data_IF_128930123532
#
_entry.id   IF_128930123532
#
_cell.length_a   1.000
_cell.length_b   1.000
_cell.length_c   1.000
_cell.angle_alpha   90.00
_cell.angle_beta   90.00
_cell.angle_gamma   90.00
#
_symmetry.space_group_name_H-M   'P 1'
#
loop_
_entity.id
_entity.type
_entity.pdbx_description
1 polymer ?
#
# COMPACT_ATOMS: atom_id res chain seq x y z
N UNK A 1 -4.39 15.53 6.12
CA UNK A 1 -3.66 14.19 6.11
C UNK A 1 -3.41 14.47 4.45
N UNK A 2 -2.32 13.48 3.92
CA UNK A 2 -1.98 13.06 3.04
C UNK A 2 -1.70 11.44 2.80
N UNK A 3 -2.47 11.51 1.59
CA UNK A 3 -2.71 10.11 1.16
C UNK A 3 -1.11 9.64 -0.30
N UNK A 4 -0.05 8.86 0.04
CA UNK A 4 0.34 8.75 -1.40
C UNK A 4 0.04 7.39 -2.10
N UNK A 5 -0.23 7.66 -3.26
CA UNK A 5 -0.74 6.65 -4.12
C UNK A 5 -0.12 6.21 -5.66
N UNK A 6 -0.35 5.29 -5.96
CA UNK A 6 0.31 4.82 -7.06
C UNK A 6 -0.62 3.86 -7.91
N UNK A 7 -0.61 3.51 -9.18
CA UNK A 7 -1.07 2.99 -9.79
C UNK A 7 -0.76 1.46 -10.19
N UNK A 8 -1.75 0.36 -10.10
CA UNK A 8 -1.05 -0.95 -10.27
C UNK A 8 -0.34 -1.20 -11.61
N UNK A 9 -1.09 -0.31 -12.75
CA UNK A 9 -0.59 -0.53 -14.24
C UNK A 9 0.57 0.00 -14.18
N UNK A 10 1.67 0.63 -13.30
CA UNK A 10 2.53 0.94 -13.13
C UNK A 10 3.69 -0.26 -12.82
N UNK A 11 3.21 -1.12 -12.06
CA UNK A 11 4.06 -2.31 -11.68
C UNK A 11 4.39 -3.15 -13.06
N UNK A 12 6.11 -3.79 -12.96
CA UNK A 12 6.72 -4.28 -13.70
C UNK A 12 6.64 -5.57 -13.80
N UNK A 13 6.41 -6.19 -15.55
CA UNK A 13 6.15 -8.01 -15.23
C UNK A 13 6.55 -8.17 -13.82
N UNK A 14 8.02 -8.29 -13.40
CA UNK A 14 8.60 -8.52 -12.33
C UNK A 14 8.38 -8.18 -11.03
N UNK A 15 7.18 -7.70 -10.70
CA UNK A 15 6.40 -6.77 -9.69
C UNK A 15 7.29 -5.56 -8.84
N UNK A 16 7.90 -5.13 -9.88
CA UNK A 16 8.43 -4.19 -8.98
C UNK A 16 7.66 -3.00 -9.23
N UNK A 17 8.21 -1.73 -8.81
CA UNK A 17 7.40 -0.53 -8.76
C UNK A 17 8.27 0.64 -7.81
N UNK A 18 8.19 1.50 -9.19
CA UNK A 18 9.37 2.88 -8.88
C UNK A 18 8.78 3.70 -8.03
N UNK A 19 9.20 4.42 -6.87
CA UNK A 19 8.63 5.38 -5.93
C UNK A 19 8.85 6.58 -6.55
N UNK A 20 9.27 6.99 -7.83
CA UNK A 20 9.25 8.11 -8.74
C UNK A 20 7.75 8.42 -9.21
N UNK A 21 6.73 6.89 -8.88
CA UNK A 21 5.94 7.27 -9.87
C UNK A 21 4.58 7.46 -8.62
N UNK A 22 5.06 7.59 -7.39
CA UNK A 22 4.21 7.54 -6.28
C UNK A 22 3.66 9.17 -6.46
N UNK A 23 2.24 9.54 -6.50
CA UNK A 23 1.81 10.91 -6.12
C UNK A 23 0.91 10.94 -4.63
N UNK A 24 1.24 12.05 -4.13
CA UNK A 24 0.75 12.53 -2.59
C UNK A 24 0.05 13.63 -2.76
N UNK A 25 -1.22 13.09 -2.35
CA UNK A 25 -2.42 14.04 -2.15
C UNK A 25 -2.86 14.44 -0.96
N UNK A 26 -2.84 15.74 -0.48
CA UNK A 26 -3.47 15.98 0.41
C UNK A 26 -5.00 16.39 0.55
N UNK A 27 -5.37 15.38 1.44
CA UNK A 27 -6.97 15.45 1.89
C UNK A 27 -7.60 16.24 3.27
N UNK A 28 -8.18 17.54 2.74
CA UNK A 28 -8.57 18.24 3.35
C UNK A 28 -9.92 17.43 4.79
N UNK A 29 -9.88 17.63 5.84
CA UNK A 29 -10.63 17.05 6.81
C UNK A 29 -11.96 17.19 6.55
N UNK A 30 -13.11 16.30 6.75
CA UNK A 30 -14.73 16.38 6.18
C UNK A 30 -14.51 16.24 4.67
N UNK A 31 -13.41 15.35 4.06
CA UNK A 31 -13.55 15.30 2.57
C UNK A 31 -13.81 13.52 3.05
N UNK A 32 -14.55 12.65 1.86
CA UNK A 32 -14.37 11.43 1.59
C UNK A 32 -13.60 11.33 0.31
N UNK A 33 -13.13 9.98 0.82
CA UNK A 33 -12.31 9.37 -0.10
C UNK A 33 -12.48 7.78 -0.88
N UNK A 34 -12.70 7.69 -1.88
CA UNK A 34 -12.84 6.34 -2.77
C UNK A 34 -11.49 5.73 -3.33
N UNK A 35 -10.80 4.42 -2.38
CA UNK A 35 -9.40 4.31 -2.90
C UNK A 35 -10.20 2.77 -4.36
N UNK A 36 -9.54 2.56 -4.98
CA UNK A 36 -10.27 1.50 -5.74
C UNK A 36 -9.04 0.81 -5.50
N UNK A 37 -9.48 -0.59 -5.94
CA UNK A 37 -8.94 -1.97 -5.51
C UNK A 37 -7.72 -2.25 -6.21
N UNK A 38 -7.40 -1.55 -7.53
CA UNK A 38 -6.12 -1.21 -8.25
C UNK A 38 -5.01 -0.03 -7.97
N UNK A 39 -5.14 0.52 -6.77
CA UNK A 39 -4.57 1.37 -6.30
C UNK A 39 -3.43 1.49 -5.48
N UNK A 40 -2.33 1.31 -5.30
CA UNK A 40 -1.36 1.34 -4.92
C UNK A 40 -1.96 2.37 -3.58
N UNK A 41 -1.49 2.07 -1.94
CA UNK A 41 -1.51 3.03 -1.03
C UNK A 41 -0.47 2.25 0.52
N UNK A 42 -0.43 3.62 0.91
CA UNK A 42 -0.14 2.91 2.26
C UNK A 42 -0.61 3.72 3.26
N UNK A 43 -0.37 4.04 4.53
CA UNK A 43 -1.01 4.50 5.81
C UNK A 43 -0.76 5.80 5.66
N UNK A 44 -2.04 6.91 5.73
CA UNK A 44 -1.69 8.24 5.78
C UNK A 44 -1.17 8.85 5.85
N UNK A 45 -0.28 9.79 5.85
CA UNK A 45 0.84 10.61 6.50
C UNK A 45 0.29 11.70 7.19
N UNK A 46 0.35 12.25 8.37
CA UNK A 46 -0.05 13.92 9.19
C UNK A 46 0.61 14.96 8.29
N UNK A 47 -0.04 15.96 8.42
CA UNK A 47 0.27 17.13 7.84
C UNK A 47 0.98 18.19 9.17
N UNK A 48 0.49 17.75 10.73
CA UNK A 48 0.75 18.09 11.56
C UNK A 48 0.79 17.29 12.74
N UNK A 49 1.67 18.07 13.58
CA UNK A 49 2.05 16.96 15.30
C UNK A 49 0.74 16.67 16.13
N UNK A 50 -0.08 17.54 15.47
CA UNK A 50 -1.13 17.31 16.41
C UNK A 50 -2.12 15.75 15.74
N UNK A 51 -1.69 15.47 14.33
CA UNK A 51 -2.19 14.34 13.32
C UNK A 51 -3.28 14.48 12.97
N UNK A 52 -4.29 13.45 12.69
CA UNK A 52 -5.79 13.44 12.27
C UNK A 52 -6.52 11.61 13.13
N UNK A 53 -7.31 12.44 12.66
CA UNK A 53 -8.45 11.07 12.67
C UNK A 53 -9.21 10.43 11.85
N UNK A 54 -9.15 9.52 11.26
CA UNK A 54 -9.98 9.22 10.43
C UNK A 54 -10.88 7.81 10.29
N UNK A 55 -11.55 7.98 9.23
CA UNK A 55 -12.42 6.01 9.41
C UNK A 55 -11.91 5.54 8.26
N UNK A 56 -12.08 4.40 8.44
CA UNK A 56 -11.64 3.52 7.15
C UNK A 56 -13.35 2.31 6.97
N UNK A 57 -13.43 2.29 5.59
CA UNK A 57 -14.60 0.97 5.57
C UNK A 57 -13.71 0.36 4.51
N UNK A 58 -14.15 -0.88 5.23
CA UNK A 58 -13.19 -2.24 4.61
C UNK A 58 -13.99 -3.10 4.20
N UNK A 59 -14.14 -4.14 3.36
CA UNK A 59 -14.44 -5.60 3.57
C UNK A 59 -13.81 -6.14 4.71
N UNK A 60 -15.16 -7.14 4.98
CA UNK A 60 -15.08 -7.52 6.16
C UNK A 60 -13.77 -8.91 6.22
N UNK A 61 -12.89 -8.63 6.92
CA UNK A 61 -11.87 -9.46 7.07
C UNK A 61 -10.70 -9.19 6.87
N UNK A 62 -10.57 -8.27 6.07
CA UNK A 62 -9.18 -7.26 5.11
C UNK A 62 -8.71 -6.72 6.32
N UNK A 63 -6.96 -7.22 5.75
CA UNK A 63 -6.12 -7.63 6.58
C UNK A 63 -5.75 -8.65 8.15
N UNK A 64 -6.80 -9.39 7.89
CA UNK A 64 -6.63 -10.55 8.73
C UNK A 64 -5.93 -11.83 7.91
N UNK A 65 -4.60 -12.29 8.59
CA UNK A 65 -4.11 -13.65 8.41
C UNK A 65 -4.52 -14.75 7.75
N UNK A 66 -4.20 -15.33 6.85
CA UNK A 66 -4.02 -16.05 5.92
C UNK A 66 -4.87 -17.57 6.85
N UNK A 67 -5.82 -17.80 6.19
CA UNK A 67 -6.23 -18.94 6.93
C UNK A 67 -5.97 -20.30 5.99
N UNK A 68 -5.31 -20.00 5.05
CA UNK A 68 -4.63 -21.23 3.92
C UNK A 68 -3.84 -21.21 3.53
N UNK A 69 -2.45 -21.82 3.22
CA UNK A 69 -1.16 -21.56 2.75
C UNK A 69 -1.58 -21.76 1.26
N UNK A 70 -1.13 -20.83 0.53
CA UNK A 70 -1.23 -20.51 -0.76
C UNK A 70 0.30 -21.28 -1.73
N UNK A 71 -0.20 -22.51 -2.41
CA UNK A 71 1.02 -22.43 -3.28
C UNK A 71 0.91 -22.03 -4.12
N UNK A 72 2.33 -20.95 -4.47
CA UNK A 72 2.44 -19.87 -5.46
C UNK A 72 1.74 -20.85 -6.35
N UNK A 73 1.02 -20.54 -6.91
CA UNK A 73 0.04 -21.06 -8.37
C UNK A 73 0.61 -19.93 -9.62
N UNK A 74 0.80 -19.15 -9.02
CA UNK A 74 0.96 -17.73 -10.08
C UNK A 74 2.33 -16.68 -9.04
N UNK A 75 2.64 -15.64 -9.99
CA UNK A 75 4.22 -15.02 -9.23
C UNK A 75 3.36 -14.00 -8.60
N UNK A 76 2.11 -13.71 -8.97
CA UNK A 76 1.64 -12.82 -8.19
C UNK A 76 1.00 -12.98 -6.77
N UNK A 77 0.98 -14.40 -6.50
CA UNK A 77 0.85 -14.64 -5.07
C UNK A 77 2.25 -14.73 -4.17
N UNK A 78 2.54 -14.31 -4.59
CA UNK A 78 4.18 -13.66 -3.93
C UNK A 78 4.04 -12.39 -3.50
N UNK A 79 3.15 -11.25 -3.59
CA UNK A 79 2.67 -10.12 -3.15
C UNK A 79 1.41 -10.81 -1.92
N UNK A 80 0.68 -11.58 -2.13
CA UNK A 80 -0.34 -11.76 -1.11
C UNK A 80 0.10 -11.69 0.60
N UNK A 81 0.05 -11.07 1.25
CA UNK A 81 0.43 -10.76 2.55
C UNK A 81 -0.96 -11.23 3.30
N UNK A 82 -1.91 -11.04 3.69
CA UNK A 82 -2.73 -11.46 4.38
C UNK A 82 -4.47 -11.31 3.40
N UNK A 83 -5.35 -11.30 4.22
CA UNK A 83 -6.77 -11.77 3.11
C UNK A 83 -6.68 -10.15 2.75
N UNK A 84 -7.75 -9.97 1.28
CA UNK A 84 -7.46 -9.12 0.95
C UNK A 84 -6.76 -7.96 0.56
N UNK A 85 -5.06 -8.59 0.95
CA UNK A 85 -4.32 -7.70 0.99
C UNK A 85 -2.86 -8.52 0.57
N UNK A 86 -2.31 -7.44 -0.87
CA UNK A 86 -1.37 -7.56 -1.37
C UNK A 86 -0.21 -6.27 -0.99
N UNK A 87 0.74 -6.78 -0.81
CA UNK A 87 2.25 -5.56 -0.21
C UNK A 87 3.07 -5.59 -1.50
N UNK A 88 3.34 -4.84 -1.69
CA UNK A 88 4.86 -4.51 -2.37
C UNK A 88 5.62 -3.32 -1.93
N UNK A 89 6.51 -4.20 -1.12
CA UNK A 89 7.51 -3.07 0.36
C UNK A 89 8.40 -2.86 -0.55
N UNK A 90 9.47 -1.12 0.21
CA UNK A 90 10.61 -0.91 0.00
C UNK A 90 11.47 -1.65 0.74
N UNK A 91 12.63 -2.42 0.43
CA UNK A 91 13.64 -2.92 1.26
C UNK A 91 14.03 -2.40 2.54
N UNK A 92 14.16 -1.14 2.90
CA UNK A 92 14.35 -0.63 4.29
C UNK A 92 13.10 -0.27 4.64
N UNK A 93 12.30 -0.46 4.47
CA UNK A 93 11.22 -0.93 5.67
C UNK A 93 10.76 -2.06 6.50
N UNK A 94 11.88 -2.84 5.77
CA UNK A 94 11.78 -4.22 6.60
C UNK A 94 10.96 -5.08 7.10
N UNK A 95 10.11 -5.42 6.35
CA UNK A 95 8.18 -5.96 6.45
C UNK A 95 9.10 -6.92 6.26
N UNK A 96 8.74 -8.00 7.37
CA UNK A 96 9.15 -9.23 7.30
C UNK A 96 7.86 -9.86 6.50
N UNK A 97 8.50 -10.89 5.73
CA UNK A 97 7.61 -11.48 4.85
C UNK A 97 6.88 -11.02 3.67
N UNK A 98 6.92 -9.93 3.40
CA UNK A 98 6.70 -8.88 3.03
C UNK A 98 7.37 -8.84 1.13
N UNK A 99 6.86 -8.85 -0.01
CA UNK A 99 8.05 -8.67 -1.32
C UNK A 99 8.42 -7.67 -1.28
N UNK A 100 9.63 -7.30 -1.53
CA UNK A 100 10.75 -6.08 -1.46
C UNK A 100 10.77 -6.02 -3.17
N UNK A 101 9.58 -5.07 -3.45
CA UNK A 101 9.35 -4.90 -5.52
C UNK A 101 9.41 -3.46 -5.51
N UNK A 102 9.02 -2.58 -3.90
CA UNK A 102 10.08 -0.85 -4.52
C UNK A 102 11.06 -0.71 -4.83
N UNK A 103 11.67 -0.36 -5.67
CA UNK A 103 12.93 0.36 -5.99
C UNK A 103 12.73 2.11 -6.31
N UNK A 104 14.00 2.62 -6.06
CA UNK A 104 14.01 4.10 -5.94
C UNK A 104 13.98 4.49 -4.48
N UNK A 105 14.13 6.01 -4.53
CA UNK A 105 14.13 6.36 -3.03
C UNK A 105 13.05 5.84 -1.90
N UNK A 106 13.02 5.34 -0.63
CA UNK A 106 11.99 4.98 0.09
C UNK A 106 11.60 6.82 0.72
N UNK A 107 10.57 6.74 -0.10
CA UNK A 107 9.86 7.90 0.24
C UNK A 107 9.29 8.64 1.80
N UNK A 108 9.39 9.74 2.29
CA UNK A 108 8.63 10.33 3.80
C UNK A 108 8.24 11.59 3.55
N UNK A 109 7.04 12.11 4.12
CA UNK A 109 6.58 13.40 4.20
C UNK A 109 7.39 14.27 5.39
N UNK A 110 8.14 14.80 4.82
CA UNK A 110 8.87 15.76 6.16
C UNK A 110 7.84 16.68 6.52
#
# INVERSE_FOLDING_TARGET
LVLMLGKRADITEDFQYDSANVEAFLVPAGTAVEVFADTLHYAPCNTEESGFRMVVVLPKGTNLDLTKKHENATDEEKLLFGTNKWVIAHPDAKIEGAFNGIIGENLKLD
#
